data_IF_372222129535
#
_entry.id   IF_372222129535
#
_cell.length_a   1.000
_cell.length_b   1.000
_cell.length_c   1.000
_cell.angle_alpha   90.00
_cell.angle_beta   90.00
_cell.angle_gamma   90.00
#
_symmetry.space_group_name_H-M   'P 1'
#
loop_
_entity.id
_entity.type
_entity.pdbx_description
1 polymer ?
#
# COMPACT_ATOMS: atom_id res chain seq x y z
N UNK A 1 17.23 -17.77 -29.56
CA UNK A 1 15.91 -17.01 -29.41
C UNK A 1 16.72 -16.94 -27.88
N UNK A 2 17.14 -15.54 -27.42
CA UNK A 2 16.86 -15.39 -26.17
C UNK A 2 16.30 -14.04 -25.50
N UNK A 3 15.07 -14.93 -24.46
CA UNK A 3 14.46 -13.69 -23.75
C UNK A 3 15.00 -12.46 -23.34
N UNK A 4 14.24 -11.87 -23.72
CA UNK A 4 14.84 -10.50 -23.41
C UNK A 4 13.90 -10.28 -21.80
N UNK A 5 14.91 -10.01 -20.87
CA UNK A 5 14.38 -9.68 -19.79
C UNK A 5 14.21 -8.10 -19.71
N UNK A 6 12.78 -7.47 -19.63
CA UNK A 6 12.62 -5.97 -19.29
C UNK A 6 13.74 -5.42 -18.44
N UNK A 7 14.49 -4.87 -19.00
CA UNK A 7 16.01 -4.05 -17.99
C UNK A 7 14.73 -2.62 -18.00
N UNK A 8 13.91 -2.46 -16.65
CA UNK A 8 13.60 -1.49 -16.53
C UNK A 8 14.86 -0.44 -15.64
N UNK A 9 15.23 0.46 -16.44
CA UNK A 9 16.39 1.05 -16.10
C UNK A 9 15.79 1.89 -14.76
N UNK A 10 15.85 1.53 -13.76
CA UNK A 10 15.52 2.32 -12.66
C UNK A 10 16.43 3.80 -12.40
N UNK A 11 15.52 4.79 -12.46
CA UNK A 11 17.02 5.98 -12.28
C UNK A 11 17.46 5.30 -11.04
N UNK A 12 18.80 5.37 -11.14
CA UNK A 12 19.49 5.53 -9.79
C UNK A 12 19.41 6.74 -9.27
N UNK A 13 18.87 7.41 -8.06
CA UNK A 13 18.87 8.19 -7.19
C UNK A 13 20.35 8.72 -6.52
N UNK A 14 20.90 9.77 -6.53
CA UNK A 14 22.47 10.29 -5.84
C UNK A 14 21.77 9.84 -4.58
N UNK A 15 22.83 9.86 -3.74
CA UNK A 15 22.89 10.36 -2.02
C UNK A 15 21.70 11.48 -1.60
N UNK A 16 22.31 12.49 -2.36
CA UNK A 16 21.37 13.89 -2.42
C UNK A 16 20.22 13.87 -2.38
N UNK A 17 19.40 13.41 -3.81
CA UNK A 17 18.50 13.15 -4.06
C UNK A 17 17.28 12.17 -3.24
N UNK A 18 18.32 11.03 -2.69
CA UNK A 18 17.83 10.15 -1.85
C UNK A 18 17.21 10.79 -0.32
N UNK A 19 17.99 11.35 0.57
CA UNK A 19 18.14 12.46 1.63
C UNK A 19 16.85 12.95 1.22
N UNK A 20 17.10 14.25 0.39
CA UNK A 20 16.13 14.96 -0.16
C UNK A 20 14.75 14.58 -0.33
N UNK A 21 14.62 13.29 -0.63
CA UNK A 21 13.08 11.97 -0.92
C UNK A 21 12.84 12.09 0.54
N UNK A 22 13.33 11.36 1.60
CA UNK A 22 13.25 11.00 2.46
C UNK A 22 12.85 12.23 3.22
N UNK A 23 13.29 13.21 3.72
CA UNK A 23 13.17 14.34 4.02
C UNK A 23 11.31 15.06 3.61
N UNK A 24 11.24 15.12 2.32
CA UNK A 24 10.12 14.92 1.89
C UNK A 24 8.91 13.94 2.35
N UNK A 25 9.49 12.71 2.10
CA UNK A 25 8.39 12.22 3.03
C UNK A 25 7.78 11.86 4.33
N UNK A 26 8.93 12.09 5.09
CA UNK A 26 8.79 12.80 6.25
C UNK A 26 7.95 13.42 6.78
N UNK A 27 8.06 15.14 6.21
CA UNK A 27 7.04 16.06 5.82
C UNK A 27 5.74 15.71 6.01
N UNK A 28 5.18 14.90 4.56
CA UNK A 28 3.87 14.53 4.20
C UNK A 28 3.93 13.36 5.57
N UNK A 29 4.41 12.33 6.35
CA UNK A 29 3.76 11.20 7.20
C UNK A 29 3.52 12.53 8.22
N UNK A 30 4.39 13.53 8.83
CA UNK A 30 4.40 14.14 9.73
C UNK A 30 2.46 14.86 9.87
N UNK A 31 2.25 14.95 8.51
CA UNK A 31 0.72 15.77 8.12
C UNK A 31 -0.60 14.64 8.48
N UNK A 32 -0.04 13.66 8.50
CA UNK A 32 -0.78 12.42 7.97
C UNK A 32 -1.22 11.91 10.00
N UNK A 33 -2.53 11.66 10.33
CA UNK A 33 -3.01 10.64 10.85
C UNK A 33 -2.59 8.94 10.97
N UNK A 34 -1.79 9.23 12.06
CA UNK A 34 -1.55 8.00 12.01
C UNK A 34 -1.88 6.28 12.81
N UNK A 35 -2.31 5.41 12.06
CA UNK A 35 -3.04 4.46 12.47
C UNK A 35 -2.29 3.70 12.72
N UNK A 36 -2.40 2.84 14.86
CA UNK A 36 -1.32 2.08 14.99
C UNK A 36 -2.32 0.94 15.25
N UNK A 37 -1.68 0.21 14.34
CA UNK A 37 -2.59 -1.22 14.35
C UNK A 37 -1.54 -2.72 15.05
N UNK A 38 -0.97 -2.43 15.37
CA UNK A 38 -0.06 -3.31 15.88
C UNK A 38 -0.19 -4.77 15.65
N UNK A 39 0.03 -5.96 16.41
CA UNK A 39 -0.07 -7.16 15.93
C UNK A 39 -2.04 -7.47 16.61
N UNK A 40 -2.34 -7.80 15.61
CA UNK A 40 -3.96 -8.12 15.20
C UNK A 40 -4.40 -9.03 14.72
N UNK A 41 -5.22 -9.81 15.55
CA UNK A 41 -5.51 -11.28 15.38
C UNK A 41 -6.61 -11.46 14.05
N UNK A 42 -7.42 -10.02 14.04
CA UNK A 42 -8.48 -9.87 13.06
C UNK A 42 -7.30 -9.63 11.76
N UNK A 43 -6.95 -8.85 11.78
CA UNK A 43 -6.01 -8.68 10.83
C UNK A 43 -4.79 -10.40 10.35
N UNK A 44 -4.97 -11.02 10.99
CA UNK A 44 -4.28 -12.38 10.76
C UNK A 44 -5.67 -13.21 9.61
N UNK A 45 -6.72 -12.81 10.32
CA UNK A 45 -8.04 -13.62 9.92
C UNK A 45 -7.87 -12.68 8.35
N UNK A 46 -8.28 -11.69 8.08
CA UNK A 46 -8.14 -11.19 6.80
C UNK A 46 -7.13 -11.67 6.12
N UNK A 47 -6.13 -11.59 6.65
CA UNK A 47 -4.76 -12.20 6.09
C UNK A 47 -5.05 -13.51 5.26
N UNK A 48 -5.58 -14.68 6.27
CA UNK A 48 -5.59 -15.60 5.56
C UNK A 48 -7.19 -15.78 5.06
N UNK A 49 -8.40 -15.72 5.27
CA UNK A 49 -9.26 -15.21 4.19
C UNK A 49 -8.77 -14.73 3.16
N UNK A 50 -8.52 -14.15 2.48
CA UNK A 50 -8.02 -13.13 1.48
C UNK A 50 -7.20 -13.79 0.72
N UNK A 51 -6.35 -14.47 1.44
CA UNK A 51 -5.01 -14.73 0.93
C UNK A 51 -3.93 -13.86 0.48
N UNK A 52 -3.93 -12.95 1.44
CA UNK A 52 -3.35 -11.52 1.12
C UNK A 52 -1.77 -11.65 1.93
N UNK A 53 -0.65 -11.11 2.20
CA UNK A 53 0.06 -10.68 3.28
C UNK A 53 -0.13 -9.88 4.10
N UNK A 54 0.00 -10.26 5.30
CA UNK A 54 -0.37 -9.55 6.67
C UNK A 54 -0.15 -7.81 6.10
N UNK A 55 0.35 -7.47 5.67
CA UNK A 55 1.10 -6.06 5.12
C UNK A 55 -0.71 -5.80 4.63
N UNK A 56 -0.67 -6.36 3.44
CA UNK A 56 -1.76 -5.93 2.48
C UNK A 56 -2.90 -5.98 3.63
N UNK A 57 -3.47 -7.16 3.93
CA UNK A 57 -4.61 -7.55 5.16
C UNK A 57 -4.64 -6.20 6.22
N UNK A 58 -3.64 -5.59 6.82
CA UNK A 58 -3.53 -4.45 7.44
C UNK A 58 -4.25 -3.29 6.81
N UNK A 59 -3.69 -2.99 5.61
CA UNK A 59 -4.35 -1.67 4.70
C UNK A 59 -6.16 -2.04 4.63
N UNK A 60 -6.28 -3.11 4.16
CA UNK A 60 -7.36 -3.83 4.14
C UNK A 60 -8.45 -3.54 5.56
N UNK A 61 -7.86 -4.06 6.48
CA UNK A 61 -8.57 -4.22 7.74
C UNK A 61 -8.89 -2.65 8.02
N UNK A 62 -7.51 -2.01 7.95
CA UNK A 62 -7.76 -0.39 8.41
C UNK A 62 -9.09 0.58 7.92
N UNK A 63 -8.80 0.04 6.56
CA UNK A 63 -9.78 0.68 5.46
C UNK A 63 -11.59 0.47 5.93
N UNK A 64 -11.59 -1.39 6.01
CA UNK A 64 -13.21 -1.49 6.70
C UNK A 64 -13.38 -0.78 7.82
N UNK A 65 -12.45 -0.62 8.96
CA UNK A 65 -12.60 -0.20 10.66
C UNK A 65 -13.25 1.33 10.33
N UNK A 66 -12.70 1.96 9.82
CA UNK A 66 -12.88 3.25 9.53
C UNK A 66 -13.84 3.46 8.34
N UNK A 67 -14.09 2.27 7.42
CA UNK A 67 -15.07 2.93 6.49
C UNK A 67 -14.81 4.08 5.43
N UNK A 68 -13.17 4.18 4.89
CA UNK A 68 -12.44 5.02 4.37
C UNK A 68 -11.90 4.47 2.96
N UNK A 69 -11.34 4.94 2.34
CA UNK A 69 -11.08 4.47 0.89
C UNK A 69 -9.40 4.29 0.71
N UNK A 70 -9.79 2.96 0.44
CA UNK A 70 -8.63 2.29 -0.23
C UNK A 70 -7.56 2.65 -1.37
N UNK A 71 -6.40 3.75 -0.83
CA UNK A 71 -5.30 4.17 -2.02
C UNK A 71 -4.52 3.31 -2.16
N UNK A 72 -4.33 2.38 -3.48
CA UNK A 72 -3.18 1.56 -3.60
C UNK A 72 -2.88 1.47 -5.65
N UNK A 73 -1.96 0.76 -5.17
CA UNK A 73 -1.37 0.71 -6.55
C UNK A 73 -1.22 -0.94 -7.16
N UNK A 74 -1.59 -1.49 -6.05
CA UNK A 74 -1.78 -3.28 -5.81
C UNK A 74 -3.14 -3.69 -6.52
N UNK A 75 -3.49 -3.87 -7.73
CA UNK A 75 -4.26 -4.48 -8.26
C UNK A 75 -4.96 -5.81 -7.75
N UNK A 76 -4.00 -6.84 -7.01
CA UNK A 76 -4.82 -7.80 -6.12
C UNK A 76 -5.42 -7.36 -4.88
N UNK A 77 -5.05 -6.26 -4.53
CA UNK A 77 -5.69 -5.60 -2.81
C UNK A 77 -6.48 -4.58 -3.35
N UNK A 78 -6.59 -4.41 -4.11
CA UNK A 78 -7.67 -3.36 -4.94
C UNK A 78 -8.97 -4.25 -5.13
N UNK A 79 -9.14 -5.36 -5.91
CA UNK A 79 -9.87 -6.37 -6.15
C UNK A 79 -10.30 -6.48 -4.99
N UNK A 80 -9.51 -7.02 -4.18
CA UNK A 80 -10.11 -7.67 -2.76
C UNK A 80 -10.97 -6.53 -1.96
N UNK A 81 -10.75 -5.56 -1.72
CA UNK A 81 -11.12 -3.93 -1.24
C UNK A 81 -12.43 -4.17 -1.50
N UNK A 82 -13.15 -3.90 -3.00
CA UNK A 82 -13.96 -4.02 -3.56
C UNK A 82 -14.99 -5.16 -3.72
N UNK A 83 -14.24 -6.06 -3.24
CA UNK A 83 -14.75 -7.11 -3.04
C UNK A 83 -15.53 -7.37 -1.35
N UNK A 84 -15.15 -6.59 -0.83
CA UNK A 84 -15.52 -6.49 0.61
C UNK A 84 -16.27 -4.93 0.88
N UNK A 85 -16.96 -4.19 -0.37
CA UNK A 85 -17.68 -3.29 -0.05
C UNK A 85 -16.47 -1.79 -0.06
N UNK A 86 -15.88 -1.78 -0.02
CA UNK A 86 -14.72 -1.06 0.01
C UNK A 86 -14.30 -0.60 -1.07
N UNK A 87 -14.59 1.43 -1.34
CA UNK A 87 -14.27 1.76 -2.21
C UNK A 87 -12.42 1.82 -2.40
N UNK A 88 -11.43 1.84 -3.38
CA UNK A 88 -10.33 1.79 -3.62
C UNK A 88 -10.32 2.29 -5.01
N UNK A 89 -8.85 3.31 -4.91
CA UNK A 89 -8.78 3.84 -5.81
C UNK A 89 -6.90 3.74 -6.14
N UNK A 90 -6.52 4.18 -7.54
CA UNK A 90 -5.25 4.00 -7.62
C UNK A 90 -4.70 6.18 -7.48
N UNK A 91 -3.60 6.40 -6.88
CA UNK A 91 -3.05 7.55 -7.31
C UNK A 91 -3.30 8.58 -8.11
N UNK A 92 -3.66 7.93 -9.99
CA UNK A 92 -3.99 8.88 -10.82
C UNK A 92 -5.55 9.10 -10.50
N UNK A 93 -6.27 8.48 -9.81
CA UNK A 93 -7.68 8.55 -9.92
C UNK A 93 -8.00 9.80 -8.92
N UNK A 94 -7.64 10.51 -7.65
CA UNK A 94 -7.33 11.18 -6.87
C UNK A 94 -7.39 12.16 -7.62
#
# INVERSE_FOLDING_TARGET
MSSGRKEVVRKQLSLDEGITLVEFVSRIISLMELLKIGMSSEVLKVAFETNLSYYDASYLHASISLNEILVTEDEKLRGVAVKHGIRAQKIEEI
#
